data_IF_424233467221
#
_entry.id   IF_424233467221
#
_cell.length_a   1.000
_cell.length_b   1.000
_cell.length_c   1.000
_cell.angle_alpha   90.00
_cell.angle_beta   90.00
_cell.angle_gamma   90.00
#
_symmetry.space_group_name_H-M   'P 1'
#
loop_
_entity.id
_entity.type
_entity.pdbx_description
1 polymer ?
#
# COMPACT_ATOMS: atom_id res chain seq x y z
N UNK A 1 9.76 -5.21 -34.97
CA UNK A 1 9.97 -5.18 -33.66
C UNK A 1 10.63 -3.87 -33.71
N UNK A 2 11.52 -3.74 -34.29
CA UNK A 2 12.41 -2.53 -34.43
C UNK A 2 11.49 -1.16 -34.37
N UNK A 3 10.43 -0.90 -35.09
CA UNK A 3 9.75 0.37 -34.97
C UNK A 3 8.91 -0.13 -33.72
N UNK A 4 8.78 -1.01 -32.92
CA UNK A 4 7.12 -0.98 -32.09
C UNK A 4 8.01 0.10 -30.74
N UNK A 5 7.02 1.34 -30.59
CA UNK A 5 7.73 2.15 -29.25
C UNK A 5 6.96 2.08 -28.17
N UNK A 6 7.47 2.56 -27.37
CA UNK A 6 6.57 2.39 -25.92
C UNK A 6 5.34 3.67 -26.19
N UNK A 7 4.02 3.69 -25.61
CA UNK A 7 2.96 4.13 -26.15
C UNK A 7 3.03 5.54 -25.55
N UNK A 8 2.79 6.49 -26.85
CA UNK A 8 3.53 8.10 -26.64
C UNK A 8 2.29 8.82 -26.55
N UNK A 9 2.33 10.61 -26.52
CA UNK A 9 1.29 11.50 -26.59
C UNK A 9 1.02 10.93 -28.11
N UNK A 10 -0.06 10.58 -28.76
CA UNK A 10 -1.01 10.79 -30.08
C UNK A 10 -2.01 11.72 -30.13
N UNK A 11 -1.97 12.37 -31.53
CA UNK A 11 -3.06 12.88 -31.74
C UNK A 11 -4.59 12.22 -31.23
N UNK A 12 -4.78 11.20 -31.55
CA UNK A 12 -5.64 10.16 -31.29
C UNK A 12 -5.76 9.13 -29.93
N UNK A 13 -6.47 8.43 -29.80
CA UNK A 13 -6.21 7.63 -28.62
C UNK A 13 -5.01 6.54 -28.99
N UNK A 14 -4.28 5.98 -27.99
CA UNK A 14 -3.34 5.24 -28.13
C UNK A 14 -4.30 3.30 -29.13
N UNK A 15 -2.88 2.39 -29.34
CA UNK A 15 -3.28 1.42 -29.09
C UNK A 15 -4.19 0.16 -27.74
N UNK A 16 -5.19 0.19 -26.99
CA UNK A 16 -5.39 -0.65 -25.62
C UNK A 16 -4.78 -1.60 -25.58
N UNK A 17 -4.22 -2.84 -26.04
CA UNK A 17 -2.90 -3.84 -26.22
C UNK A 17 -1.70 -3.62 -26.00
N UNK A 18 -1.51 -1.93 -27.07
CA UNK A 18 0.17 -1.87 -26.86
C UNK A 18 0.23 -1.16 -25.57
N UNK A 19 -1.02 -0.44 -25.04
CA UNK A 19 -1.22 0.25 -23.08
C UNK A 19 -0.87 -0.97 -22.13
N UNK A 20 -1.72 -2.01 -22.52
CA UNK A 20 -1.17 -2.76 -21.78
C UNK A 20 -0.63 -3.59 -21.64
N UNK A 21 0.12 -3.82 -22.18
CA UNK A 21 1.42 -4.75 -22.68
C UNK A 21 2.28 -4.08 -22.24
N UNK A 22 2.59 -2.19 -22.49
CA UNK A 22 3.28 -1.48 -22.01
C UNK A 22 3.77 -1.18 -20.26
N UNK A 23 1.88 -1.65 -19.72
CA UNK A 23 2.24 -1.70 -18.22
C UNK A 23 2.90 -2.94 -17.75
N UNK A 24 2.37 -3.87 -18.42
CA UNK A 24 2.95 -5.31 -18.25
C UNK A 24 4.55 -5.08 -18.01
N UNK A 25 5.35 -4.82 -19.03
CA UNK A 25 6.19 -4.90 -19.54
C UNK A 25 6.75 -4.01 -18.28
N UNK A 26 6.75 -2.76 -18.02
CA UNK A 26 7.06 -2.15 -17.00
C UNK A 26 6.68 -2.36 -15.64
N UNK A 27 5.86 -3.14 -15.37
CA UNK A 27 5.48 -3.53 -13.67
C UNK A 27 6.73 -4.99 -13.88
N UNK A 28 6.82 -5.90 -14.95
CA UNK A 28 8.00 -7.04 -15.26
C UNK A 28 9.20 -6.70 -15.53
N UNK A 29 10.08 -5.15 -15.94
CA UNK A 29 10.58 -4.89 -15.70
C UNK A 29 11.51 -4.89 -14.51
N UNK A 30 10.18 -3.60 -13.70
CA UNK A 30 10.79 -3.51 -12.16
C UNK A 30 10.82 -4.66 -11.43
N UNK A 31 10.36 -5.68 -11.40
CA UNK A 31 10.48 -7.30 -10.78
C UNK A 31 11.61 -7.60 -10.98
N UNK A 32 12.15 -7.49 -12.39
CA UNK A 32 13.53 -8.20 -12.62
C UNK A 32 14.47 -7.59 -12.20
N UNK A 33 14.34 -5.93 -12.23
CA UNK A 33 15.36 -5.60 -11.22
C UNK A 33 15.31 -5.88 -9.53
N UNK A 34 14.27 -6.09 -9.30
CA UNK A 34 13.94 -6.51 -7.90
C UNK A 34 14.72 -7.83 -7.81
N UNK A 35 14.58 -9.06 -8.75
CA UNK A 35 15.47 -10.47 -8.73
C UNK A 35 16.56 -10.22 -9.11
N UNK A 36 17.00 -9.19 -9.56
CA UNK A 36 18.63 -8.99 -10.07
C UNK A 36 19.24 -8.53 -8.21
N UNK A 37 18.58 -7.47 -7.41
CA UNK A 37 19.26 -7.56 -6.06
C UNK A 37 19.26 -8.62 -5.19
N UNK A 38 17.43 -9.58 -5.00
CA UNK A 38 17.91 -10.44 -4.59
C UNK A 38 18.37 -11.28 -4.68
N UNK A 39 18.71 -11.48 -6.00
CA UNK A 39 19.45 -12.75 -5.96
C UNK A 39 21.11 -12.64 -5.63
N UNK A 40 21.63 -11.56 -5.66
CA UNK A 40 22.83 -11.16 -4.76
C UNK A 40 23.19 -10.83 -3.20
N UNK A 41 21.73 -10.74 -2.78
CA UNK A 41 21.61 -10.98 -1.40
C UNK A 41 21.21 -12.47 -0.56
N UNK A 42 20.36 -13.32 -1.82
CA UNK A 42 20.63 -14.70 -1.38
C UNK A 42 21.94 -15.79 -1.27
N UNK A 43 22.35 -15.13 -2.54
CA UNK A 43 23.72 -15.80 -2.67
C UNK A 43 24.63 -15.53 -1.29
N UNK A 44 24.50 -14.32 -0.52
CA UNK A 44 25.52 -13.80 0.80
C UNK A 44 24.88 -14.27 1.98
N UNK A 45 22.98 -14.04 2.23
CA UNK A 45 22.29 -14.14 3.29
C UNK A 45 21.29 -14.97 2.80
N UNK A 46 21.50 -16.34 2.93
CA UNK A 46 20.47 -17.43 2.32
C UNK A 46 19.20 -17.10 3.45
N UNK A 47 19.43 -17.02 4.56
CA UNK A 47 18.30 -17.15 5.66
C UNK A 47 17.83 -16.20 6.25
N UNK A 48 18.11 -14.54 5.77
CA UNK A 48 17.78 -13.42 6.27
C UNK A 48 16.63 -12.96 5.36
N UNK A 49 15.09 -12.98 5.80
CA UNK A 49 14.37 -12.29 4.89
C UNK A 49 14.32 -11.25 4.02
N UNK A 50 13.97 -11.14 2.94
CA UNK A 50 14.12 -10.35 2.13
C UNK A 50 12.60 -9.58 1.54
N UNK A 51 11.98 -8.51 1.69
CA UNK A 51 10.72 -7.52 1.35
C UNK A 51 11.46 -6.41 0.37
N UNK A 52 10.61 -5.24 0.16
CA UNK A 52 10.59 -4.54 -0.20
C UNK A 52 8.99 -3.96 0.56
N UNK A 53 8.98 -2.25 0.11
CA UNK A 53 8.07 -1.79 0.97
C UNK A 53 7.39 -1.66 -0.68
N UNK A 54 5.82 -1.70 -0.49
CA UNK A 54 5.04 -1.34 -1.15
C UNK A 54 3.78 -0.19 -1.09
N UNK A 55 3.53 0.77 -1.56
CA UNK A 55 2.48 1.51 -1.71
C UNK A 55 1.18 0.93 -1.29
N UNK A 56 -0.03 1.66 -1.17
CA UNK A 56 -1.45 1.37 -0.89
C UNK A 56 -1.94 0.91 -2.45
N UNK A 57 -2.15 0.26 -3.28
CA UNK A 57 -3.15 -0.25 -3.71
C UNK A 57 -2.17 0.60 -4.79
N UNK A 58 -1.09 0.45 -5.39
CA UNK A 58 -0.22 1.36 -6.36
C UNK A 58 -0.29 0.22 -7.83
N UNK A 59 -1.29 1.47 -9.32
CA UNK A 59 -1.23 1.04 -9.88
C UNK A 59 -0.26 0.50 -10.76
N UNK A 60 0.79 1.20 -10.67
CA UNK A 60 2.31 0.75 -11.90
C UNK A 60 2.43 -0.54 -11.80
N UNK A 61 2.12 -1.05 -10.54
CA UNK A 61 3.02 -2.69 -10.48
C UNK A 61 1.95 -3.48 -9.89
N UNK A 62 2.33 -4.92 -10.39
CA UNK A 62 0.99 -6.06 -10.45
C UNK A 62 1.45 -6.32 -9.03
N UNK A 63 1.33 -6.42 -8.06
CA UNK A 63 1.73 -6.77 -6.63
C UNK A 63 1.33 -8.12 -6.59
N UNK A 64 0.22 -8.88 -7.26
CA UNK A 64 0.19 -10.40 -7.29
C UNK A 64 1.03 -11.27 -8.01
N UNK A 65 1.82 -10.55 -9.20
CA UNK A 65 3.01 -10.82 -9.60
C UNK A 65 4.43 -10.86 -8.94
N UNK A 66 4.43 -9.60 -7.77
CA UNK A 66 5.59 -9.84 -7.01
C UNK A 66 5.45 -10.47 -6.03
N UNK A 67 4.48 -10.59 -5.38
CA UNK A 67 3.85 -11.39 -4.04
C UNK A 67 4.80 -13.22 -3.63
N UNK A 68 4.73 -13.71 -4.85
CA UNK A 68 6.07 -14.91 -4.75
C UNK A 68 6.91 -14.67 -4.50
N UNK A 69 7.65 -13.67 -4.56
CA UNK A 69 9.21 -13.76 -4.97
C UNK A 69 9.65 -12.95 -3.63
N UNK A 70 8.71 -11.93 -2.69
CA UNK A 70 8.94 -11.54 -1.60
C UNK A 70 8.72 -12.35 -0.25
N UNK A 71 9.67 -12.59 0.48
CA UNK A 71 9.19 -13.30 2.36
C UNK A 71 8.31 -13.12 3.00
N UNK A 72 8.41 -11.69 2.80
CA UNK A 72 7.32 -11.09 3.82
C UNK A 72 6.84 -10.18 2.82
N UNK A 73 5.68 -9.33 3.02
CA UNK A 73 4.99 -8.92 2.43
C UNK A 73 5.06 -7.42 3.60
N UNK A 74 5.38 -6.07 3.02
CA UNK A 74 5.41 -4.55 3.90
C UNK A 74 4.91 -3.45 2.92
N UNK A 75 4.20 -3.03 3.71
CA UNK A 75 3.68 -1.59 2.73
C UNK A 75 3.64 -0.34 3.46
N UNK A 76 3.75 0.66 2.85
CA UNK A 76 3.94 2.25 3.46
C UNK A 76 2.50 2.68 3.31
N UNK A 77 1.67 3.02 4.45
CA UNK A 77 0.52 3.16 5.38
C UNK A 77 0.23 4.83 4.78
N UNK A 78 -0.08 5.55 4.30
CA UNK A 78 -0.04 7.36 4.83
C UNK A 78 -1.43 7.43 4.48
N UNK A 79 -2.55 7.53 5.00
CA UNK A 79 -3.69 7.93 4.93
C UNK A 79 -4.27 9.67 5.31
N UNK A 80 -4.71 10.16 4.72
CA UNK A 80 -5.36 11.44 5.08
C UNK A 80 -6.18 11.35 6.48
N UNK A 81 -5.81 12.58 7.02
CA UNK A 81 -7.24 12.37 8.22
C UNK A 81 -8.49 12.18 7.92
N UNK A 82 -9.41 12.68 6.35
CA UNK A 82 -10.02 12.54 5.88
C UNK A 82 -10.26 11.04 5.52
N UNK A 83 -9.72 10.54 5.29
CA UNK A 83 -9.77 9.04 4.50
C UNK A 83 -10.20 8.14 5.50
N UNK A 84 -11.49 7.46 4.60
CA UNK A 84 -12.71 6.73 5.55
C UNK A 84 -11.60 5.25 5.63
N UNK A 85 -11.86 5.06 7.35
CA UNK A 85 -11.61 3.47 7.89
C UNK A 85 -11.42 2.33 7.28
N UNK A 86 -12.66 2.34 6.44
CA UNK A 86 -12.56 0.84 5.47
C UNK A 86 -11.93 1.30 4.06
N UNK A 87 -11.17 2.33 3.61
CA UNK A 87 -10.35 2.09 2.75
C UNK A 87 -8.54 1.60 3.19
N UNK A 88 -8.25 2.04 4.40
CA UNK A 88 -7.80 1.67 4.98
C UNK A 88 -7.76 0.07 5.51
N UNK A 89 -8.71 -0.31 5.43
CA UNK A 89 -8.96 -1.54 5.65
C UNK A 89 -8.83 -2.54 4.76
N UNK A 90 -9.52 -1.78 3.55
CA UNK A 90 -9.13 -2.78 2.52
C UNK A 90 -7.68 -2.83 2.01
N UNK A 91 -6.99 -1.35 2.31
CA UNK A 91 -5.79 -1.56 2.05
C UNK A 91 -4.98 -3.06 2.82
N UNK A 92 -5.12 -3.38 4.39
CA UNK A 92 -4.35 -4.39 4.76
C UNK A 92 -4.89 -5.38 4.13
N UNK A 93 -6.27 -5.41 3.94
CA UNK A 93 -7.15 -6.83 3.57
C UNK A 93 -5.67 -7.48 2.58
N UNK A 94 -5.98 -6.27 1.58
CA UNK A 94 -5.25 -6.52 0.15
C UNK A 94 -4.06 -7.21 0.21
N UNK A 95 -3.03 -6.10 1.75
CA UNK A 95 -1.38 -6.85 2.01
C UNK A 95 -1.10 -8.04 2.17
N UNK A 96 -2.70 -8.51 3.50
CA UNK A 96 -2.34 -9.94 4.02
C UNK A 96 -2.72 -10.67 2.97
N UNK A 97 -3.73 -10.47 1.77
CA UNK A 97 -4.02 -11.45 0.92
C UNK A 97 -3.11 -11.78 0.12
N UNK A 98 -1.97 -11.19 -0.40
CA UNK A 98 -1.37 -11.62 -1.96
C UNK A 98 -0.08 -12.35 -0.94
N UNK A 99 0.17 -12.83 0.25
CA UNK A 99 0.98 -14.09 0.78
C UNK A 99 0.07 -14.90 1.39
N UNK A 100 -1.62 -15.47 1.10
CA UNK A 100 -2.52 -16.32 0.81
C UNK A 100 -2.72 -16.23 2.72
N UNK A 101 -3.00 -14.72 3.11
CA UNK A 101 -3.01 -14.89 5.19
C UNK A 101 -2.26 -14.41 5.73
N UNK A 102 -1.21 -14.76 4.75
CA UNK A 102 0.21 -14.97 6.15
C UNK A 102 0.19 -13.53 6.69
N UNK A 103 0.81 -12.84 7.40
CA UNK A 103 0.98 -12.05 8.21
C UNK A 103 1.86 -10.93 7.57
N UNK A 104 2.20 -9.53 7.59
CA UNK A 104 2.63 -8.35 7.04
C UNK A 104 3.39 -7.21 7.87
N UNK A 105 4.46 -6.65 7.31
CA UNK A 105 4.75 -5.41 7.89
C UNK A 105 4.15 -4.29 7.75
N UNK A 106 3.21 -3.54 8.02
CA UNK A 106 3.45 -2.09 8.01
C UNK A 106 4.93 -1.41 8.10
N UNK A 107 5.62 -1.16 7.12
CA UNK A 107 7.31 -0.51 7.23
C UNK A 107 7.05 0.83 7.28
N UNK A 108 6.08 1.36 6.66
CA UNK A 108 6.31 3.15 7.29
C UNK A 108 4.76 3.37 7.50
N UNK A 109 4.43 4.09 8.37
CA UNK A 109 3.27 5.28 8.29
C UNK A 109 3.72 5.74 9.19
N UNK A 110 3.17 7.24 9.35
CA UNK A 110 3.92 8.77 9.72
C UNK A 110 3.39 8.54 11.23
N UNK A 111 4.33 9.15 11.99
CA UNK A 111 3.56 9.15 13.58
C UNK A 111 2.80 10.71 13.59
N UNK A 112 2.42 11.74 12.68
CA UNK A 112 1.81 12.47 13.01
C UNK A 112 1.24 12.87 11.07
N UNK A 113 1.60 13.90 10.47
CA UNK A 113 1.84 14.99 9.52
C UNK A 113 2.74 14.05 8.63
N UNK A 114 2.20 14.04 6.93
CA UNK A 114 3.46 14.15 6.26
C UNK A 114 3.65 15.34 5.44
N UNK A 115 4.99 15.46 4.63
CA UNK A 115 5.06 16.83 4.12
C UNK A 115 4.61 16.79 2.22
N UNK A 116 3.71 15.86 1.74
CA UNK A 116 3.79 16.00 0.65
C UNK A 116 2.07 15.87 0.03
N UNK A 117 1.15 15.76 0.64
CA UNK A 117 -0.27 15.79 0.43
C UNK A 117 -0.18 17.36 0.18
N UNK A 118 -1.45 17.84 -0.55
CA UNK A 118 -1.39 19.36 -0.82
C UNK A 118 -1.93 19.94 0.74
N UNK A 119 -2.35 19.18 1.46
CA UNK A 119 -2.56 19.64 3.24
C UNK A 119 -2.23 18.97 4.24
N UNK A 120 -0.94 18.99 4.71
CA UNK A 120 -0.98 17.88 6.08
C UNK A 120 -1.30 18.28 7.45
N UNK A 121 -2.39 17.83 7.75
CA UNK A 121 -2.99 18.19 9.33
C UNK A 121 -1.90 17.36 10.10
N UNK A 122 -1.66 17.86 11.39
CA UNK A 122 -1.75 16.50 12.55
C UNK A 122 -2.25 15.87 12.68
N UNK A 123 -1.85 14.50 12.94
CA UNK A 123 -2.96 13.55 13.42
C UNK A 123 -3.33 14.29 14.71
N UNK A 124 -4.80 13.70 15.20
CA UNK A 124 -5.78 14.08 16.23
C UNK A 124 -5.07 12.95 17.26
N UNK A 125 -5.10 13.89 18.51
CA UNK A 125 -4.86 12.74 19.60
C UNK A 125 -5.17 10.80 19.67
N UNK A 126 -4.41 10.23 19.71
CA UNK A 126 -5.03 8.70 19.46
C UNK A 126 -5.10 8.25 18.11
N UNK A 127 -5.29 9.45 17.44
CA UNK A 127 -5.38 8.33 15.89
C UNK A 127 -4.47 7.76 15.01
N UNK A 128 -2.97 8.61 14.93
CA UNK A 128 -1.86 7.21 15.08
C UNK A 128 -1.85 5.83 15.83
N UNK A 129 -2.30 5.95 16.89
CA UNK A 129 -2.29 4.97 17.55
C UNK A 129 -3.63 3.94 17.15
N UNK A 130 -5.01 4.48 16.86
CA UNK A 130 -5.86 3.71 16.22
C UNK A 130 -5.28 3.51 14.67
N UNK A 131 -4.52 4.06 13.88
CA UNK A 131 -4.46 3.28 12.79
C UNK A 131 -3.33 2.23 13.00
N UNK A 132 -2.34 1.78 14.15
CA UNK A 132 -1.39 1.04 14.19
C UNK A 132 -2.24 -0.16 14.58
N UNK A 133 -2.98 0.10 15.43
CA UNK A 133 -4.34 -0.89 15.88
C UNK A 133 -5.20 -1.44 14.72
N UNK A 134 -5.53 -0.78 13.81
CA UNK A 134 -6.47 -1.16 12.74
C UNK A 134 -5.28 -1.98 11.80
N UNK A 135 -3.99 -1.78 11.36
CA UNK A 135 -3.30 -2.87 10.86
C UNK A 135 -3.27 -4.12 11.49
N UNK A 136 -2.82 -4.10 12.95
CA UNK A 136 -2.71 -5.33 13.58
C UNK A 136 -3.89 -6.21 13.44
N UNK A 137 -4.98 -5.92 13.65
CA UNK A 137 -6.41 -6.16 13.80
C UNK A 137 -6.23 -7.17 12.25
N UNK A 138 -5.87 -5.97 11.54
CA UNK A 138 -6.51 -6.94 10.02
C UNK A 138 -5.20 -7.68 9.71
N UNK A 139 -3.77 -8.12 10.60
CA UNK A 139 -3.11 -9.23 10.58
C UNK A 139 -1.56 -8.82 10.02
N UNK A 140 -1.82 -7.59 11.02
CA UNK A 140 0.13 -6.75 10.61
C UNK A 140 0.82 -7.58 11.74
N UNK A 141 1.82 -8.17 11.37
CA UNK A 141 2.76 -8.29 12.73
C UNK A 141 3.95 -7.20 13.30
N UNK A 142 4.14 -6.23 12.27
CA UNK A 142 4.70 -5.12 12.87
C UNK A 142 4.16 -3.98 12.21
N UNK A 143 4.18 -2.31 13.06
CA UNK A 143 4.01 -0.98 12.62
C UNK A 143 5.13 -0.52 12.85
N UNK A 144 5.78 0.25 11.98
CA UNK A 144 6.59 1.08 11.99
C UNK A 144 6.52 2.36 11.89
N UNK A 145 7.66 3.37 11.94
CA UNK A 145 7.38 4.85 11.72
C UNK A 145 8.27 4.89 10.61
N UNK A 146 7.88 6.02 9.17
CA UNK A 146 8.91 6.80 8.95
C UNK A 146 8.81 7.90 9.34
N UNK A 147 9.28 9.33 9.92
CA UNK A 147 10.82 8.54 10.69
C UNK A 147 11.18 8.65 11.86
N UNK A 148 12.65 8.21 12.58
CA UNK A 148 12.87 8.20 13.59
C UNK A 148 13.20 9.31 14.73
N UNK A 149 13.77 10.40 13.37
CA UNK A 149 13.87 11.76 13.27
C UNK A 149 13.97 12.67 12.21
N UNK A 150 13.12 13.59 12.40
CA UNK A 150 13.17 14.58 11.92
C UNK A 150 14.19 15.30 11.06
N UNK A 151 14.51 15.06 9.45
CA UNK A 151 15.91 15.59 8.85
C UNK A 151 15.49 16.88 8.86
N UNK A 152 17.02 17.38 9.11
CA UNK A 152 17.41 19.06 9.32
C UNK A 152 17.21 19.74 7.86
N UNK A 153 17.07 18.85 6.64
CA UNK A 153 17.43 19.53 5.62
C UNK A 153 16.76 18.04 4.59
N UNK A 154 16.40 18.66 2.76
CA UNK A 154 15.88 18.10 2.30
C UNK A 154 14.68 18.17 1.73
N UNK A 155 14.20 17.44 0.99
CA UNK A 155 12.41 17.52 0.60
C UNK A 155 11.77 17.19 1.82
N UNK A 156 12.04 16.43 2.73
CA UNK A 156 11.30 15.42 3.65
C UNK A 156 11.58 15.83 5.36
N UNK A 157 12.40 17.56 5.23
CA UNK A 157 12.41 18.61 6.62
C UNK A 157 11.33 18.66 7.46
N UNK A 158 9.58 18.37 6.66
CA UNK A 158 8.53 18.53 7.39
C UNK A 158 7.98 17.78 7.36
N UNK A 159 8.34 16.38 7.12
CA UNK A 159 7.53 15.00 6.96
C UNK A 159 7.50 14.61 8.43
N UNK A 160 6.95 14.10 9.32
CA UNK A 160 6.92 14.49 11.01
C UNK A 160 7.45 12.96 11.44
N UNK A 161 8.04 12.61 12.35
CA UNK A 161 8.88 11.68 13.15
C UNK A 161 8.79 11.26 14.47
N UNK A 162 9.19 10.41 14.85
CA UNK A 162 9.37 10.24 16.27
C UNK A 162 10.10 11.08 17.23
N UNK A 163 11.03 11.37 16.81
CA UNK A 163 11.67 12.49 17.70
C UNK A 163 11.56 13.88 16.53
N UNK A 164 11.15 15.23 16.66
CA UNK A 164 10.59 16.16 15.63
C UNK A 164 11.43 17.25 16.13
N UNK A 165 11.90 18.37 15.23
CA UNK A 165 12.81 19.50 15.42
C UNK A 165 13.07 19.23 16.65
N UNK A 166 12.63 19.55 17.85
CA UNK A 166 12.69 20.15 19.23
C UNK A 166 13.33 18.91 20.22
N UNK A 167 13.53 17.90 19.33
CA UNK A 167 14.15 17.26 19.70
C UNK A 167 13.85 16.28 21.23
N UNK A 168 12.70 16.81 21.60
CA UNK A 168 12.33 16.51 23.03
C UNK A 168 11.42 15.25 23.66
N UNK A 169 11.43 13.95 24.70
CA UNK A 169 10.80 13.09 24.57
C UNK A 169 9.51 13.69 25.05
N UNK A 170 8.93 14.59 25.54
CA UNK A 170 7.74 15.63 26.31
C UNK A 170 6.89 15.59 25.25
N UNK A 171 7.32 15.81 24.04
CA UNK A 171 6.15 16.05 23.53
C UNK A 171 5.46 15.30 23.19
N UNK A 172 4.09 15.55 22.41
CA UNK A 172 3.01 14.49 22.20
C UNK A 172 3.38 13.29 20.88
N UNK A 173 4.12 13.51 20.28
CA UNK A 173 4.14 12.88 18.96
C UNK A 173 5.18 11.48 19.68
N UNK A 174 6.15 11.92 20.20
CA UNK A 174 7.22 10.81 21.19
C UNK A 174 6.21 10.30 21.99
N UNK A 175 5.74 10.55 23.06
CA UNK A 175 4.84 10.18 24.31
C UNK A 175 3.74 8.99 23.48
N UNK A 176 2.99 9.67 22.37
CA UNK A 176 1.93 8.64 22.09
C UNK A 176 2.79 7.59 21.63
N UNK A 177 3.94 7.68 20.36
CA UNK A 177 5.03 6.28 20.14
C UNK A 177 5.50 5.31 21.34
N UNK A 178 5.90 6.44 22.18
CA UNK A 178 6.23 4.89 23.34
C UNK A 178 5.30 4.56 23.92
N UNK A 179 4.33 5.48 24.22
CA UNK A 179 2.41 4.26 24.98
C UNK A 179 2.30 3.52 23.55
N UNK A 180 2.28 3.38 22.64
CA UNK A 180 2.14 2.36 21.37
C UNK A 180 3.33 1.31 22.07
N UNK A 181 4.26 1.68 21.76
CA UNK A 181 5.51 0.74 22.02
C UNK A 181 5.36 -0.20 23.34
N UNK A 182 4.72 0.57 24.19
CA UNK A 182 5.01 -0.05 25.64
C UNK A 182 3.06 -0.95 25.59
N UNK A 183 2.47 -0.68 24.63
CA UNK A 183 1.26 -1.72 24.45
C UNK A 183 1.25 -2.72 23.54
N UNK A 184 2.27 -2.41 22.66
CA UNK A 184 2.52 -3.80 21.50
C UNK A 184 3.30 -4.45 22.72
N UNK A 185 4.42 -4.43 23.58
CA UNK A 185 4.88 -5.33 24.35
C UNK A 185 4.19 -6.47 24.82
N UNK A 186 2.52 -6.05 25.46
CA UNK A 186 1.97 -6.27 25.84
C UNK A 186 1.04 -7.25 25.08
N UNK A 187 0.48 -6.99 23.59
CA UNK A 187 0.29 -7.93 22.59
C UNK A 187 0.92 -8.97 21.82
N UNK A 188 2.36 -8.93 22.13
CA UNK A 188 3.34 -9.47 21.30
C UNK A 188 2.83 -10.89 20.97
N UNK A 189 2.49 -11.59 22.48
CA UNK A 189 2.59 -13.11 22.47
C UNK A 189 1.62 -13.68 21.79
N UNK A 190 0.40 -12.83 21.95
CA UNK A 190 -1.38 -12.85 21.29
C UNK A 190 -1.52 -12.45 20.10
N UNK A 191 -0.51 -11.46 19.26
CA UNK A 191 -0.81 -10.81 18.06
C UNK A 191 0.03 -11.49 16.96
N UNK A 192 1.93 -11.73 17.56
CA UNK A 192 2.75 -11.84 16.44
C UNK A 192 2.19 -12.86 15.98
N UNK A 193 2.21 -13.42 14.48
CA UNK A 193 1.99 -14.89 13.59
C UNK A 193 0.50 -15.41 13.62
N UNK A 194 -0.48 -14.64 14.21
CA UNK A 194 -1.51 -15.04 14.52
C UNK A 194 -2.13 -14.88 12.77
N UNK A 195 -3.55 -15.44 12.30
CA UNK A 195 -4.05 -15.37 11.57
C UNK A 195 -5.37 -15.12 11.30
N UNK A 196 -5.68 -14.23 10.43
CA UNK A 196 -7.08 -14.37 9.99
C UNK A 196 -7.80 -14.83 9.31
N UNK A 197 -8.55 -15.40 9.17
CA UNK A 197 -9.30 -16.52 8.12
C UNK A 197 -10.65 -15.49 7.96
N UNK A 198 -10.82 -15.47 6.70
CA UNK A 198 -11.99 -14.90 6.04
C UNK A 198 -13.17 -15.75 5.29
N UNK A 199 -14.51 -15.28 5.67
CA UNK A 199 -15.72 -16.43 4.58
C UNK A 199 -15.68 -15.57 3.19
N UNK A 200 -15.05 -14.27 3.09
CA UNK A 200 -15.64 -13.34 2.01
C UNK A 200 -14.76 -12.93 1.54
N UNK A 201 -14.71 -13.10 0.10
CA UNK A 201 -13.57 -12.47 -1.04
C UNK A 201 -13.86 -11.55 -1.58
N UNK A 202 -13.40 -10.44 -2.22
CA UNK A 202 -13.36 -9.10 -2.82
C UNK A 202 -12.34 -9.64 -4.10
N UNK A 203 -12.37 -9.67 -5.07
CA UNK A 203 -11.48 -9.77 -6.44
C UNK A 203 -11.17 -8.46 -6.71
N UNK A 204 -9.52 -8.65 -6.51
CA UNK A 204 -9.30 -7.99 -7.07
C UNK A 204 -8.27 -8.62 -8.62
N UNK A 205 -7.87 -7.64 -9.42
CA UNK A 205 -7.20 -7.95 -10.64
C UNK A 205 -6.33 -6.86 -11.44
N UNK A 206 -4.87 -6.84 -11.09
CA UNK A 206 -4.25 -5.56 -11.86
C UNK A 206 -4.45 -5.21 -13.07
N UNK A 207 -4.39 -6.28 -14.42
CA UNK A 207 -4.88 -5.97 -15.33
C UNK A 207 -5.65 -5.57 -15.70
N UNK A 208 -6.99 -6.27 -15.15
CA UNK A 208 -8.97 -5.65 -15.13
C UNK A 208 -9.03 -4.38 -15.48
N UNK A 209 -7.80 -3.61 -13.87
CA UNK A 209 -7.82 -2.48 -13.40
C UNK A 209 -7.06 -1.63 -14.37
N UNK A 210 -6.16 -1.69 -15.16
CA UNK A 210 -5.30 -1.51 -16.34
C UNK A 210 -5.80 -1.12 -17.32
N UNK A 211 -6.91 -2.20 -17.66
CA UNK A 211 -7.51 -2.33 -19.13
C UNK A 211 -8.96 -1.42 -18.87
N UNK A 212 -9.65 -1.42 -17.42
CA UNK A 212 -11.33 -0.79 -17.58
C UNK A 212 -10.51 0.62 -17.96
N UNK A 213 -9.89 1.22 -17.08
CA UNK A 213 -9.76 2.81 -17.06
C UNK A 213 -9.11 2.96 -18.77
N UNK A 214 -8.86 2.27 -19.69
CA UNK A 214 -8.44 2.73 -20.93
C UNK A 214 -9.65 3.37 -21.47
N UNK A 215 -9.13 4.37 -22.47
CA UNK A 215 -10.01 5.37 -22.68
C UNK A 215 -10.29 5.10 -24.33
N UNK A 216 -11.27 5.04 -24.85
CA UNK A 216 -12.41 6.01 -24.59
C UNK A 216 -13.36 5.62 -23.61
N UNK A 217 -13.56 5.78 -22.42
CA UNK A 217 -14.83 5.24 -21.69
C UNK A 217 -16.35 5.78 -22.02
N UNK A 218 -17.45 4.77 -21.48
CA UNK A 218 -18.81 5.53 -22.43
C UNK A 218 -18.49 7.23 -21.51
N UNK A 219 -19.89 7.54 -22.39
CA UNK A 219 -19.73 9.18 -22.00
C UNK A 219 -20.34 9.30 -20.48
N UNK A 220 -20.12 10.61 -19.88
CA UNK A 220 -19.63 10.19 -18.29
C UNK A 220 -21.30 10.63 -18.12
N UNK A 221 -22.21 10.84 -19.01
CA UNK A 221 -23.51 11.24 -18.68
C UNK A 221 -24.61 9.78 -17.83
N UNK A 222 -23.73 8.34 -17.81
CA UNK A 222 -24.50 7.40 -17.29
C UNK A 222 -24.47 7.67 -15.37
N UNK A 223 -24.65 8.59 -15.29
CA UNK A 223 -25.02 9.23 -13.52
C UNK A 223 -23.72 8.86 -12.64
N UNK A 224 -22.52 8.28 -13.32
CA UNK A 224 -21.48 8.06 -12.17
C UNK A 224 -20.96 9.07 -11.64
N UNK A 225 -21.03 9.93 -10.79
CA UNK A 225 -20.29 10.31 -10.04
C UNK A 225 -19.00 10.29 -10.28
N UNK A 226 -18.40 11.44 -11.05
CA UNK A 226 -16.73 11.38 -11.19
C UNK A 226 -16.16 11.77 -10.04
N UNK A 227 -16.18 12.34 -9.24
CA UNK A 227 -15.76 11.96 -7.87
C UNK A 227 -15.20 10.55 -6.80
N UNK A 228 -15.93 9.51 -7.69
CA UNK A 228 -16.02 8.42 -7.39
C UNK A 228 -14.78 7.54 -8.72
N UNK A 229 -15.13 8.46 -10.04
CA UNK A 229 -13.63 8.00 -10.98
C UNK A 229 -12.06 8.70 -9.83
N UNK A 230 -12.14 9.08 -9.46
CA UNK A 230 -11.00 10.14 -8.76
C UNK A 230 -10.53 9.48 -7.54
N UNK A 231 -11.62 9.69 -6.55
CA UNK A 231 -11.28 8.95 -5.27
C UNK A 231 -11.78 8.11 -4.84
N UNK A 232 -12.34 6.83 -6.28
CA UNK A 232 -12.42 5.46 -5.85
C UNK A 232 -11.97 4.69 -7.35
N UNK A 233 -10.92 4.96 -7.71
CA UNK A 233 -10.08 3.90 -8.58
C UNK A 233 -9.39 2.94 -7.72
N UNK A 234 -9.57 3.48 -6.54
CA UNK A 234 -9.19 2.23 -5.11
C UNK A 234 -10.75 1.26 -4.77
N UNK A 235 -11.87 1.84 -4.85
CA UNK A 235 -12.81 1.42 -4.19
C UNK A 235 -13.90 0.82 -5.08
N UNK A 236 -13.83 1.05 -6.51
CA UNK A 236 -14.83 0.46 -7.58
C UNK A 236 -14.35 -0.25 -8.49
N UNK A 237 -13.36 -1.13 -8.37
CA UNK A 237 -13.09 -1.69 -8.92
C UNK A 237 -13.37 -3.39 -8.24
N UNK A 238 -14.50 -3.08 -6.89
CA UNK A 238 -14.66 -3.86 -6.41
C UNK A 238 -16.26 -3.96 -6.78
N UNK A 239 -16.60 -2.80 -7.24
CA UNK A 239 -18.33 -3.25 -7.36
C UNK A 239 -18.59 -3.89 -9.20
N UNK A 240 -17.85 -4.28 -9.57
CA UNK A 240 -17.71 -5.40 -11.10
C UNK A 240 -17.24 -6.22 -11.08
N UNK A 241 -16.46 -6.81 -9.97
CA UNK A 241 -16.00 -8.31 -10.51
C UNK A 241 -17.20 -9.15 -9.96
N UNK A 242 -17.70 -10.30 -10.66
CA UNK A 242 -18.63 -11.18 -11.18
C UNK A 242 -18.44 -11.70 -8.93
N UNK A 243 -19.72 -11.51 -8.79
CA UNK A 243 -19.78 -12.19 -7.29
C UNK A 243 -20.11 -13.54 -7.59
N UNK A 244 -19.56 -14.57 -7.49
CA UNK A 244 -19.30 -15.55 -7.40
C UNK A 244 -19.86 -15.99 -6.27
N UNK A 245 -20.60 -16.60 -5.63
CA UNK A 245 -20.61 -16.85 -4.21
C UNK A 245 -20.81 -18.72 -4.76
N UNK A 246 -19.27 -19.00 -4.27
CA UNK A 246 -19.22 -20.45 -3.68
C UNK A 246 -19.58 -20.45 -2.33
N UNK A 247 -20.49 -21.53 -1.66
CA UNK A 247 -21.08 -21.71 -0.47
C UNK A 247 -19.72 -22.87 -0.80
N UNK A 248 -19.20 -23.03 0.73
CA UNK A 248 -18.63 -24.68 0.93
C UNK A 248 -19.83 -24.89 1.80
N UNK A 249 -19.73 -26.21 0.86
CA UNK A 249 -20.45 -27.32 2.11
C UNK A 249 -19.15 -27.87 2.33
#
# INVERSE_FOLDING_TARGET
>A
WEDALPPRISPAQNNPSQVLDYQRFMSDSLLDCYLTEQKILRAVTPDIPITTNFMVAFKPVDYFAWAPSLDIISVDNYPANTTPAWQVALTHDLMRSLKHGQPYLVLEQSPSQVNWMPQNPHKRPGQMRLQSYQALAHGADGVMFFQWRQSQSGAEKFHSAVVPHEGSEHGRIFQQAAQLGSELKVLTPDVVGSRNTAQVAILMDWQNWWAVEYLPQPPALLGADQSLLSSTAQAQCCCRCCIAWKRSE
#
